data_IF_094182300183
#
_entry.id   IF_094182300183
#
_cell.length_a   1.000
_cell.length_b   1.000
_cell.length_c   1.000
_cell.angle_alpha   90.00
_cell.angle_beta   90.00
_cell.angle_gamma   90.00
#
_symmetry.space_group_name_H-M   'P 1'
#
loop_
_entity.id
_entity.type
_entity.pdbx_description
1 polymer ?
#
# COMPACT_ATOMS: atom_id res chain seq x y z
N UNK A 1 19.00 0.67 -7.10
CA UNK A 1 18.14 0.35 -6.21
C UNK A 1 18.00 -1.51 -6.35
N UNK A 2 18.01 -2.01 -7.00
CA UNK A 2 17.70 -3.19 -7.03
C UNK A 2 19.26 -3.69 -5.97
N UNK A 3 20.43 -3.62 -6.43
CA UNK A 3 21.67 -3.89 -6.03
C UNK A 3 21.32 -3.95 -4.36
N UNK A 4 20.92 -2.86 -3.40
CA UNK A 4 20.93 -2.57 -2.02
C UNK A 4 20.14 -3.78 -1.88
N UNK A 5 18.73 -4.37 -2.57
CA UNK A 5 17.70 -5.01 -1.86
C UNK A 5 18.41 -6.49 -2.41
N UNK A 6 19.42 -6.75 -2.96
CA UNK A 6 20.11 -8.51 -3.74
C UNK A 6 21.17 -8.05 -2.55
N UNK A 7 22.14 -7.59 -1.81
CA UNK A 7 22.57 -7.83 -0.90
C UNK A 7 22.41 -7.38 0.55
N UNK A 8 20.84 -7.31 0.83
CA UNK A 8 20.01 -8.03 1.69
C UNK A 8 19.75 -9.05 1.72
N UNK A 9 19.12 -9.60 0.27
CA UNK A 9 18.75 -10.96 -0.07
C UNK A 9 20.24 -11.96 -0.02
N UNK A 10 21.22 -11.40 -0.28
CA UNK A 10 22.66 -12.46 -0.31
C UNK A 10 23.01 -12.85 1.13
N UNK A 11 22.64 -11.74 2.07
CA UNK A 11 22.88 -12.17 3.07
C UNK A 11 22.23 -13.42 3.90
N UNK A 12 21.15 -13.25 3.31
CA UNK A 12 19.71 -14.05 4.20
C UNK A 12 19.53 -15.03 2.56
N UNK A 13 19.57 -15.71 1.76
CA UNK A 13 19.78 -16.68 1.30
C UNK A 13 18.36 -17.59 0.77
N UNK A 14 18.66 -18.77 0.00
CA UNK A 14 17.31 -19.67 -0.15
C UNK A 14 16.15 -19.20 -1.56
N UNK A 15 15.74 -19.37 -1.86
CA UNK A 15 15.28 -19.43 -3.08
C UNK A 15 12.81 -18.97 -3.01
N UNK A 16 12.94 -18.29 -3.57
CA UNK A 16 11.10 -17.90 -3.94
C UNK A 16 10.70 -17.91 -5.32
N UNK A 17 10.06 -18.20 -5.94
CA UNK A 17 9.76 -17.97 -7.71
C UNK A 17 8.40 -16.65 -7.74
N UNK A 18 7.91 -16.98 -8.39
CA UNK A 18 6.63 -16.27 -9.50
C UNK A 18 6.40 -15.73 -10.81
N UNK A 19 6.41 -15.44 -11.62
CA UNK A 19 5.64 -14.62 -12.78
C UNK A 19 4.77 -14.15 -12.84
N UNK A 20 4.73 -12.76 -13.93
CA UNK A 20 3.53 -12.36 -13.91
C UNK A 20 3.22 -10.86 -13.36
N UNK A 21 3.42 -11.26 -11.88
CA UNK A 21 2.99 -10.04 -10.49
C UNK A 21 3.66 -11.08 -9.05
N UNK A 22 4.38 -10.07 -8.07
CA UNK A 22 4.79 -10.80 -6.95
C UNK A 22 4.16 -11.88 -6.28
N UNK A 23 4.06 -12.81 -6.35
CA UNK A 23 3.23 -13.73 -5.18
C UNK A 23 4.41 -14.66 -4.79
N UNK A 24 4.23 -14.95 -3.03
CA UNK A 24 4.48 -15.42 -1.92
C UNK A 24 3.99 -16.27 -1.70
N UNK A 25 3.56 -17.90 -1.67
CA UNK A 25 3.04 -19.03 -0.51
C UNK A 25 4.28 -19.41 0.42
N UNK A 26 3.86 -19.54 1.57
CA UNK A 26 4.45 -20.18 2.30
C UNK A 26 3.03 -21.09 3.47
N UNK A 27 3.57 -22.21 3.80
CA UNK A 27 2.84 -23.20 5.26
C UNK A 27 1.93 -22.19 6.08
N UNK A 28 2.51 -21.01 6.53
CA UNK A 28 2.01 -20.16 6.98
C UNK A 28 1.56 -18.80 6.51
N UNK A 29 0.73 -18.60 5.24
CA UNK A 29 0.20 -17.45 5.17
C UNK A 29 0.65 -17.50 3.21
N UNK A 30 0.37 -16.62 2.46
CA UNK A 30 0.12 -16.14 1.28
C UNK A 30 0.19 -14.49 0.82
N UNK A 31 0.47 -14.46 -0.34
CA UNK A 31 0.94 -12.71 -0.52
C UNK A 31 0.93 -12.45 -2.24
N UNK A 32 0.37 -11.81 -2.46
CA UNK A 32 0.40 -11.18 -4.20
C UNK A 32 0.42 -9.56 -4.06
N UNK A 33 1.18 -9.27 -5.01
CA UNK A 33 1.19 -7.52 -5.29
C UNK A 33 1.48 -7.19 -6.86
N UNK A 34 -0.20 -6.66 -6.89
CA UNK A 34 -0.82 -6.33 -8.40
C UNK A 34 -0.21 -5.23 -8.71
N UNK A 35 0.81 -4.46 -8.15
CA UNK A 35 1.29 -3.23 -8.14
C UNK A 35 2.62 -2.75 -9.18
N UNK A 36 2.93 -4.09 -10.07
CA UNK A 36 4.21 -4.32 -10.35
C UNK A 36 3.86 -5.07 -11.65
N UNK A 37 4.33 -4.56 -12.84
CA UNK A 37 4.17 -4.50 -14.28
C UNK A 37 4.97 -5.86 -14.44
N UNK A 38 4.14 -7.00 -14.99
CA UNK A 38 6.14 -7.86 -16.05
C UNK A 38 6.61 -7.43 -17.13
N UNK A 39 7.86 -7.40 -16.56
CA UNK A 39 8.92 -6.96 -17.26
C UNK A 39 9.30 -7.87 -18.44
N UNK A 40 8.68 -6.98 -19.65
CA UNK A 40 8.98 -7.79 -21.20
C UNK A 40 10.10 -6.83 -21.49
N UNK A 41 11.24 -7.56 -21.66
CA UNK A 41 12.34 -6.88 -22.26
C UNK A 41 13.58 -8.31 -22.10
N UNK A 42 14.07 -8.79 -23.42
CA UNK A 42 14.57 -10.10 -24.63
C UNK A 42 15.90 -9.79 -24.16
N UNK A 43 16.85 -10.78 -23.69
CA UNK A 43 18.37 -10.25 -24.38
C UNK A 43 19.00 -11.11 -22.60
N UNK A 44 18.24 -10.94 -21.52
CA UNK A 44 18.79 -11.54 -20.44
C UNK A 44 18.05 -12.10 -19.54
N UNK A 45 18.57 -13.27 -19.64
CA UNK A 45 18.14 -14.85 -18.59
C UNK A 45 17.12 -13.98 -17.46
N UNK A 46 15.87 -14.97 -17.85
CA UNK A 46 14.62 -13.61 -17.63
C UNK A 46 14.79 -13.98 -15.91
N UNK A 47 14.59 -12.50 -15.80
CA UNK A 47 14.46 -12.02 -14.36
C UNK A 47 12.51 -12.64 -14.19
N UNK A 48 12.53 -13.73 -14.41
CA UNK A 48 10.76 -14.74 -14.01
C UNK A 48 11.22 -15.45 -12.69
N UNK A 49 12.27 -15.77 -12.05
CA UNK A 49 12.28 -15.99 -11.03
C UNK A 49 12.21 -14.68 -9.43
N UNK A 50 11.82 -15.57 -8.74
CA UNK A 50 11.14 -13.94 -7.64
C UNK A 50 12.46 -13.85 -6.74
N UNK A 51 11.88 -13.56 -5.91
CA UNK A 51 12.44 -13.02 -3.62
C UNK A 51 13.46 -14.55 -3.86
N UNK A 52 14.23 -13.87 -3.10
CA UNK A 52 15.45 -15.17 -1.54
C UNK A 52 14.72 -14.81 -0.51
N UNK A 53 14.87 -15.83 0.63
CA UNK A 53 14.50 -15.82 2.06
C UNK A 53 15.16 -17.08 2.49
N UNK A 54 16.25 -17.53 3.36
CA UNK A 54 16.59 -18.59 3.73
C UNK A 54 15.65 -18.62 5.11
N UNK A 55 15.84 -20.44 5.46
CA UNK A 55 16.50 -20.56 6.80
C UNK A 55 15.47 -20.09 7.93
N UNK A 56 14.38 -20.14 8.52
CA UNK A 56 13.47 -19.65 9.39
C UNK A 56 11.84 -19.62 9.04
N UNK A 57 11.84 -19.78 9.95
CA UNK A 57 9.80 -19.69 10.29
C UNK A 57 9.50 -18.53 9.79
N UNK A 58 9.03 -18.37 8.64
CA UNK A 58 8.24 -16.72 8.38
C UNK A 58 6.81 -16.33 8.93
N UNK A 59 7.48 -15.97 9.68
CA UNK A 59 6.05 -15.50 11.12
C UNK A 59 4.98 -14.90 9.86
N UNK A 60 3.76 -14.99 9.81
CA UNK A 60 2.76 -14.13 9.31
C UNK A 60 3.14 -12.71 9.51
N UNK A 61 3.12 -12.17 10.44
CA UNK A 61 3.25 -10.38 10.84
C UNK A 61 4.67 -9.87 9.87
N UNK A 62 5.47 -10.94 9.58
CA UNK A 62 6.82 -10.36 9.08
C UNK A 62 6.34 -10.59 7.51
N UNK A 63 5.52 -11.38 7.00
CA UNK A 63 4.84 -11.43 5.38
C UNK A 63 4.01 -10.00 5.60
N UNK A 64 3.14 -9.18 6.28
CA UNK A 64 2.43 -8.33 6.36
C UNK A 64 3.16 -6.53 6.34
N UNK A 65 4.26 -7.20 7.57
CA UNK A 65 5.54 -6.20 7.75
C UNK A 65 5.77 -5.94 5.95
N UNK A 66 6.69 -6.60 5.51
CA UNK A 66 6.74 -6.95 3.76
C UNK A 66 6.01 -6.03 3.41
N UNK A 67 4.32 -6.53 2.81
CA UNK A 67 3.70 -6.03 2.44
C UNK A 67 3.61 -4.33 2.40
N UNK A 68 3.64 -3.93 3.41
CA UNK A 68 3.79 -2.79 4.08
C UNK A 68 4.99 -1.84 3.60
N UNK A 69 5.88 -2.57 3.75
CA UNK A 69 7.58 -1.79 3.50
C UNK A 69 7.50 -2.31 1.66
N UNK A 70 6.60 -2.58 0.98
CA UNK A 70 6.80 -2.70 -0.53
C UNK A 70 5.61 -1.59 -0.82
N UNK A 71 4.11 -1.68 -0.54
CA UNK A 71 3.32 -0.72 -0.41
C UNK A 71 3.51 1.12 0.01
N UNK A 72 4.96 1.24 1.32
CA UNK A 72 5.45 2.17 1.26
C UNK A 72 6.31 2.61 0.23
N UNK A 73 7.14 2.01 -0.55
CA UNK A 73 7.76 2.12 -1.19
C UNK A 73 7.21 2.63 -2.52
N UNK A 74 6.05 1.57 -3.17
CA UNK A 74 4.94 2.31 -4.13
C UNK A 74 4.42 4.04 -3.59
N UNK A 75 4.20 3.95 -2.65
CA UNK A 75 3.47 5.19 -2.56
C UNK A 75 4.54 6.24 -2.43
N UNK A 76 5.54 6.12 -1.88
CA UNK A 76 6.46 7.16 -1.83
C UNK A 76 7.35 7.68 -3.39
N UNK A 77 6.93 6.56 -4.13
CA UNK A 77 7.67 6.60 -5.43
C UNK A 77 6.39 7.55 -6.52
N UNK A 78 4.76 7.51 -5.80
CA UNK A 78 4.36 8.11 -6.93
C UNK A 78 4.09 9.51 -5.84
N UNK A 79 4.18 9.78 -4.65
CA UNK A 79 3.86 10.62 -4.17
C UNK A 79 5.38 11.33 -4.19
N UNK A 80 6.49 11.19 -4.86
CA UNK A 80 7.77 12.73 -5.20
C UNK A 80 6.94 13.60 -5.77
N UNK A 81 6.55 14.26 -4.62
CA UNK A 81 6.31 16.04 -5.05
C UNK A 81 7.93 16.54 -5.08
N UNK A 82 8.08 17.60 -6.21
CA UNK A 82 9.11 18.44 -5.61
C UNK A 82 8.70 19.02 -4.64
N UNK A 83 10.00 18.85 -3.82
CA UNK A 83 10.51 19.48 -2.13
C UNK A 83 10.79 21.29 -2.88
N UNK A 84 10.26 22.44 -2.20
CA UNK A 84 10.67 23.58 -2.51
C UNK A 84 12.16 23.83 -1.42
N UNK A 85 12.62 24.62 -0.86
CA UNK A 85 13.65 24.92 -0.27
C UNK A 85 14.04 23.55 0.88
N UNK A 86 13.34 23.30 1.46
CA UNK A 86 13.40 22.41 2.42
C UNK A 86 12.81 20.61 2.01
N UNK A 87 13.35 20.39 0.10
CA UNK A 87 14.02 19.43 0.13
C UNK A 87 14.88 18.57 -0.32
N UNK A 88 15.27 17.43 0.42
CA UNK A 88 16.42 16.99 -0.28
C UNK A 88 17.13 17.35 -1.85
N UNK A 89 18.21 17.46 -2.05
CA UNK A 89 18.97 17.49 -3.59
C UNK A 89 18.86 16.23 -3.99
N UNK A 90 18.39 16.12 -4.94
CA UNK A 90 18.40 14.50 -6.40
C UNK A 90 19.08 14.73 -6.72
N UNK A 91 18.92 15.74 -7.97
CA UNK A 91 19.58 16.24 -9.20
C UNK A 91 19.57 17.64 -9.21
N UNK A 92 19.70 17.86 -10.43
CA UNK A 92 19.23 19.47 -10.86
C UNK A 92 17.93 19.70 -12.28
N UNK A 93 18.13 20.90 -12.12
CA UNK A 93 16.73 21.10 -13.11
C UNK A 93 17.32 22.83 -13.76
N UNK A 94 16.81 22.55 -15.11
CA UNK A 94 17.35 24.15 -16.01
C UNK A 94 16.46 25.07 -15.21
N UNK A 95 17.55 26.16 -14.67
CA UNK A 95 16.24 27.58 -14.03
C UNK A 95 15.44 27.98 -14.67
N UNK A 96 13.78 28.26 -14.30
CA UNK A 96 13.01 28.86 -15.30
C UNK A 96 13.06 30.28 -14.52
N UNK A 97 13.42 30.55 -13.32
CA UNK A 97 13.38 31.79 -12.92
C UNK A 97 14.55 32.82 -12.74
N UNK A 98 14.06 34.05 -13.10
CA UNK A 98 15.18 34.80 -13.09
C UNK A 98 16.35 34.93 -12.10
N UNK A 99 15.86 34.48 -11.09
CA UNK A 99 16.95 34.43 -9.19
C UNK A 99 16.54 33.11 -9.15
N UNK A 100 17.61 32.66 -8.71
CA UNK A 100 17.53 31.46 -8.56
C UNK A 100 19.07 30.99 -7.76
N UNK A 101 19.00 29.66 -6.70
CA UNK A 101 20.53 29.07 -6.45
C UNK A 101 21.45 28.11 -7.15
N UNK A 102 22.52 28.93 -7.86
CA UNK A 102 23.04 27.37 -8.72
C UNK A 102 24.08 26.94 -8.12
N UNK A 103 23.57 25.01 -8.28
CA UNK A 103 24.59 24.27 -8.30
C UNK A 103 25.60 24.28 -9.27
N UNK A 104 26.78 25.10 -8.18
CA UNK A 104 27.99 25.20 -8.51
C UNK A 104 28.57 24.00 -9.75
N UNK A 105 28.95 22.77 -8.63
CA UNK A 105 29.41 21.48 -9.04
C UNK A 105 29.01 20.97 -10.21
N UNK A 106 27.31 21.18 -10.22
CA UNK A 106 26.30 20.44 -11.48
C UNK A 106 26.47 21.46 -13.10
N UNK A 107 27.14 22.57 -12.54
CA UNK A 107 27.03 23.61 -13.38
C UNK A 107 28.37 23.53 -14.02
N UNK A 108 29.82 23.75 -13.63
CA UNK A 108 30.56 22.94 -13.88
C UNK A 108 30.66 21.61 -14.77
N UNK A 109 30.02 20.82 -14.39
CA UNK A 109 30.27 19.32 -14.97
C UNK A 109 29.73 19.38 -16.31
N UNK A 110 28.47 20.35 -16.09
CA UNK A 110 27.53 20.49 -17.83
C UNK A 110 28.71 21.52 -18.51
N UNK A 111 29.31 22.65 -18.13
CA UNK A 111 30.15 22.86 -19.09
C UNK A 111 31.11 22.33 -19.31
N UNK A 112 32.08 21.24 -18.56
CA UNK A 112 33.01 20.32 -19.07
C UNK A 112 32.06 19.08 -19.90
N UNK A 113 31.16 18.60 -19.92
CA UNK A 113 30.22 17.95 -20.27
C UNK A 113 30.12 18.77 -22.14
N UNK A 114 30.23 19.94 -21.87
CA UNK A 114 29.95 20.87 -23.55
C UNK A 114 31.26 21.02 -24.14
N UNK A 115 32.39 20.42 -23.70
CA UNK A 115 33.83 20.69 -24.11
C UNK A 115 34.42 22.02 -23.72
N UNK A 116 33.81 23.09 -22.64
CA UNK A 116 33.94 24.03 -22.36
C UNK A 116 35.34 23.72 -21.05
N UNK A 117 35.93 24.96 -20.17
CA UNK A 117 36.58 25.18 -19.56
C UNK A 117 36.16 25.11 -18.70
N UNK A 118 36.38 24.57 -17.18
CA UNK A 118 35.61 24.68 -16.02
C UNK A 118 35.13 26.14 -15.05
N UNK A 119 34.53 26.98 -16.02
CA UNK A 119 33.86 28.36 -15.80
C UNK A 119 32.35 28.10 -16.46
N UNK A 120 31.47 27.87 -15.66
CA UNK A 120 30.58 27.58 -16.29
C UNK A 120 29.37 29.18 -17.07
N UNK A 121 28.98 28.49 -17.54
CA UNK A 121 28.05 30.38 -18.38
C UNK A 121 26.86 30.17 -18.03
N UNK A 122 25.95 31.30 -18.04
CA UNK A 122 24.67 31.54 -17.70
C UNK A 122 23.99 30.00 -18.21
N UNK A 123 24.08 29.72 -19.09
CA UNK A 123 23.13 28.73 -20.24
C UNK A 123 23.89 27.37 -19.24
N UNK A 124 24.72 27.17 -18.92
CA UNK A 124 25.45 26.23 -18.16
C UNK A 124 24.90 25.74 -16.86
N UNK A 125 24.37 27.49 -16.13
CA UNK A 125 23.67 27.59 -15.17
C UNK A 125 22.74 26.21 -14.53
N UNK A 126 22.42 25.49 -13.07
CA UNK A 126 21.76 24.67 -13.36
C UNK A 126 21.37 24.69 -11.48
N UNK A 127 19.53 24.86 -11.30
CA UNK A 127 19.46 25.20 -10.20
C UNK A 127 19.14 23.43 -9.65
N UNK A 128 19.00 23.53 -8.40
CA UNK A 128 18.11 22.58 -7.27
C UNK A 128 17.62 21.67 -7.49
N UNK A 129 17.63 20.59 -8.39
CA UNK A 129 16.22 19.51 -7.68
C UNK A 129 16.19 18.80 -6.64
N UNK A 130 15.73 19.52 -5.83
CA UNK A 130 14.89 19.23 -4.28
C UNK A 130 13.73 18.20 -4.39
N UNK A 131 13.76 16.91 -3.77
CA UNK A 131 12.33 16.17 -3.96
C UNK A 131 12.16 16.30 -2.25
N UNK A 132 10.76 16.45 -1.71
CA UNK A 132 10.61 16.01 0.26
C UNK A 132 9.92 14.74 -0.47
N UNK A 133 10.70 13.87 0.39
CA UNK A 133 10.46 12.54 0.97
C UNK A 133 9.04 12.25 1.12
N UNK A 134 7.60 12.06 0.49
CA UNK A 134 6.60 12.03 0.73
C UNK A 134 6.18 11.00 2.50
N UNK A 135 5.81 11.92 3.70
CA UNK A 135 5.55 11.32 4.87
C UNK A 135 3.89 10.41 3.74
N UNK A 136 3.91 8.94 4.94
CA UNK A 136 2.82 8.08 4.91
C UNK A 136 2.14 7.71 5.35
N UNK A 137 0.59 7.85 5.54
CA UNK A 137 -0.35 8.41 6.23
C UNK A 137 -1.21 6.55 6.11
N UNK A 138 -1.40 5.73 7.09
CA UNK A 138 -2.01 4.52 6.99
C UNK A 138 -3.27 4.51 7.67
N UNK A 139 -4.44 3.99 6.28
CA UNK A 139 -5.62 4.19 6.94
C UNK A 139 -6.41 3.10 6.83
N UNK A 140 -6.27 2.62 8.83
CA UNK A 140 -6.88 1.14 8.87
C UNK A 140 -8.53 0.68 8.97
N UNK A 141 -9.28 0.08 7.71
CA UNK A 141 -10.41 0.09 7.82
C UNK A 141 -10.84 -2.26 8.26
N UNK A 142 -10.44 -2.18 9.94
CA UNK A 142 -11.17 -2.92 10.32
C UNK A 142 -12.33 -3.78 10.54
N UNK A 143 -12.82 -4.32 9.74
CA UNK A 143 -14.09 -5.08 9.88
C UNK A 143 -13.96 -5.83 11.90
N UNK A 144 -15.32 -5.38 12.35
CA UNK A 144 -15.97 -6.05 13.37
C UNK A 144 -16.62 -6.85 13.11
N UNK A 145 -17.42 -7.64 12.15
CA UNK A 145 -18.57 -8.57 12.19
C UNK A 145 -18.02 -9.57 13.27
N UNK A 146 -19.47 -10.14 13.87
CA UNK A 146 -18.99 -11.57 14.82
C UNK A 146 -17.82 -12.59 14.18
N UNK A 147 -17.93 -12.92 12.92
CA UNK A 147 -17.04 -14.23 11.89
C UNK A 147 -15.58 -13.39 12.42
N UNK A 148 -15.26 -12.43 12.49
CA UNK A 148 -14.05 -11.51 13.05
C UNK A 148 -13.51 -12.18 14.60
N UNK A 149 -14.60 -12.14 15.51
CA UNK A 149 -14.22 -13.43 16.30
C UNK A 149 -13.50 -14.22 16.57
N UNK A 150 -13.26 -15.38 15.71
CA UNK A 150 -12.53 -16.25 15.24
C UNK A 150 -11.14 -15.82 14.91
N UNK A 151 -11.39 -14.60 14.12
CA UNK A 151 -9.96 -14.14 13.39
C UNK A 151 -8.99 -13.11 14.72
N UNK A 152 -9.43 -12.95 15.57
CA UNK A 152 -8.57 -12.37 16.51
C UNK A 152 -6.95 -12.13 16.42
N UNK A 153 -6.61 -13.48 16.00
CA UNK A 153 -5.26 -13.65 15.92
C UNK A 153 -4.55 -13.46 14.50
N UNK A 154 -5.16 -13.64 13.78
CA UNK A 154 -5.27 -12.22 12.56
C UNK A 154 -5.25 -11.76 12.31
N UNK A 155 -5.94 -10.66 12.99
CA UNK A 155 -6.07 -8.95 13.53
C UNK A 155 -4.88 -8.82 14.41
N UNK A 156 -4.08 -9.44 15.48
CA UNK A 156 -2.95 -9.43 15.74
C UNK A 156 -1.97 -9.91 15.29
N UNK A 157 -1.71 -10.32 14.79
CA UNK A 157 -0.70 -10.71 13.24
C UNK A 157 -0.75 -9.69 12.24
N UNK A 158 -1.79 -8.87 11.89
CA UNK A 158 -1.40 -7.47 10.72
C UNK A 158 -1.35 -6.56 11.77
N UNK A 159 -1.89 -6.10 13.24
CA UNK A 159 -1.46 -4.91 13.50
C UNK A 159 -0.36 -5.49 14.51
N UNK A 160 0.31 -6.43 14.60
CA UNK A 160 1.68 -6.53 14.82
C UNK A 160 2.73 -6.04 13.74
N UNK A 161 2.37 -6.47 12.28
CA UNK A 161 3.19 -6.05 11.14
C UNK A 161 3.17 -5.07 10.92
N UNK A 162 2.07 -4.31 11.03
CA UNK A 162 1.80 -2.77 11.07
C UNK A 162 2.83 -2.14 12.31
N UNK A 163 2.83 -2.36 13.04
CA UNK A 163 3.60 -1.80 13.91
C UNK A 163 5.05 -1.84 14.06
N UNK A 164 5.56 -3.03 13.86
CA UNK A 164 7.21 -3.25 13.78
C UNK A 164 7.69 -1.81 12.34
N UNK A 165 6.08 -1.45 11.21
CA UNK A 165 6.79 -0.77 9.64
C UNK A 165 6.80 0.61 10.25
N UNK A 166 5.43 1.07 11.36
CA UNK A 166 5.10 2.44 11.13
C UNK A 166 5.86 2.91 12.37
N UNK A 167 6.22 2.54 13.59
CA UNK A 167 7.25 3.34 14.42
C UNK A 167 8.50 3.71 13.64
N UNK A 168 9.22 2.42 13.04
CA UNK A 168 10.33 2.74 12.75
C UNK A 168 10.24 4.16 11.32
N UNK A 169 9.37 4.57 10.99
CA UNK A 169 9.04 5.72 9.43
C UNK A 169 8.50 6.83 10.29
N UNK A 170 7.72 6.84 11.58
CA UNK A 170 7.27 7.56 11.70
C UNK A 170 5.95 8.52 11.03
N UNK A 171 5.28 7.26 10.17
CA UNK A 171 4.02 7.48 9.20
C UNK A 171 2.78 7.68 10.20
N UNK A 172 1.79 8.14 9.91
CA UNK A 172 0.66 8.77 10.36
C UNK A 172 -0.33 7.16 10.62
N UNK A 173 -1.06 6.82 11.01
CA UNK A 173 -2.38 5.65 11.25
C UNK A 173 -3.12 6.01 12.45
N UNK A 174 -4.70 5.80 11.16
CA UNK A 174 -5.92 6.15 11.51
C UNK A 174 -6.71 4.16 11.41
N UNK A 175 -7.44 4.70 12.87
CA UNK A 175 -7.82 3.40 12.68
C UNK A 175 -9.74 3.42 12.20
N UNK A 176 -10.30 2.96 11.70
CA UNK A 176 -11.92 3.11 10.84
C UNK A 176 -12.28 1.52 11.50
N UNK A 177 -13.46 1.65 12.00
CA UNK A 177 -14.01 0.03 12.45
C UNK A 177 -15.29 0.12 11.33
N UNK A 178 -15.73 -1.01 10.89
CA UNK A 178 -17.36 -1.23 10.71
C UNK A 178 -17.77 -1.85 11.63
N UNK A 179 -19.10 -1.40 12.20
CA UNK A 179 -20.07 -1.46 13.13
C UNK A 179 -21.29 -1.23 12.95
N UNK A 180 -22.35 -2.01 13.52
CA UNK A 180 -23.54 -2.29 13.11
C UNK A 180 -23.85 -1.86 11.47
N UNK A 181 -24.93 -0.71 11.02
CA UNK A 181 -24.76 -0.83 9.78
C UNK A 181 -23.90 -0.05 8.84
N UNK A 182 -22.58 0.42 9.40
CA UNK A 182 -22.00 1.46 9.31
C UNK A 182 -20.37 2.04 9.70
N UNK A 183 -19.85 2.71 9.61
CA UNK A 183 -18.68 2.36 10.33
C UNK A 183 -18.09 4.29 10.88
N UNK A 184 -17.10 3.96 11.93
CA UNK A 184 -16.75 5.00 12.76
C UNK A 184 -15.20 5.11 12.97
N UNK A 185 -14.93 6.60 12.73
CA UNK A 185 -12.95 6.44 12.61
C UNK A 185 -12.76 6.90 14.01
N UNK A 186 -12.60 5.18 15.17
CA UNK A 186 -12.06 5.02 16.35
C UNK A 186 -10.92 6.19 16.00
N UNK A 187 -9.89 6.59 15.67
CA UNK A 187 -8.78 6.96 15.62
C UNK A 187 -8.63 8.02 13.95
N UNK A 188 -8.53 9.18 14.50
CA UNK A 188 -7.91 10.07 13.57
C UNK A 188 -6.17 9.62 12.84
N UNK A 189 -6.18 9.81 12.17
CA UNK A 189 -4.60 9.99 11.90
C UNK A 189 -3.47 10.50 12.85
N UNK A 190 -2.90 9.49 13.63
CA UNK A 190 -1.64 10.63 14.51
C UNK A 190 -0.46 9.00 14.03
N UNK A 191 0.67 9.84 14.53
CA UNK A 191 1.98 9.07 14.62
C UNK A 191 2.19 8.30 16.27
N UNK A 192 1.54 8.15 16.55
CA UNK A 192 1.30 8.08 18.09
C UNK A 192 0.89 6.28 18.32
N UNK A 193 1.35 5.14 17.76
CA UNK A 193 0.79 4.16 17.84
C UNK A 193 -0.06 3.65 19.01
N UNK A 194 0.25 3.99 20.10
CA UNK A 194 -0.43 3.17 21.28
C UNK A 194 -1.55 4.17 21.71
N UNK A 195 -1.96 4.68 21.04
CA UNK A 195 -3.41 5.40 21.17
C UNK A 195 -4.54 4.77 19.87
N UNK A 196 -3.61 4.09 19.15
CA UNK A 196 -4.35 2.97 18.39
C UNK A 196 -4.44 1.66 19.13
N UNK A 197 -3.57 1.33 19.65
CA UNK A 197 -3.59 0.01 20.23
C UNK A 197 -4.84 0.49 21.38
N UNK A 198 -4.23 1.21 22.00
CA UNK A 198 -5.38 1.55 23.70
C UNK A 198 -6.94 1.62 23.20
N UNK A 199 -7.17 2.38 22.35
CA UNK A 199 -8.77 2.33 21.31
C UNK A 199 -9.45 0.68 20.71
N UNK A 200 -7.93 0.23 20.09
CA UNK A 200 -8.31 -1.39 19.57
C UNK A 200 -8.59 -2.30 20.09
N UNK A 201 -8.88 -2.20 21.57
CA UNK A 201 -8.92 -2.89 22.81
C UNK A 201 -10.22 -2.20 22.86
N UNK A 202 -10.50 -1.49 22.82
CA UNK A 202 -11.94 -1.01 23.32
C UNK A 202 -13.45 -1.21 22.32
N UNK A 203 -12.97 -1.66 20.98
CA UNK A 203 -13.88 -2.29 20.27
C UNK A 203 -14.46 -3.25 20.26
N UNK A 204 -15.61 -3.62 20.70
CA UNK A 204 -16.14 -4.46 20.94
C UNK A 204 -17.16 -5.16 19.12
N UNK A 205 -17.15 -6.79 19.14
CA UNK A 205 -17.29 -7.09 17.88
C UNK A 205 -19.56 -6.56 18.01
N UNK A 206 -19.63 -6.92 16.83
CA UNK A 206 -20.97 -6.69 16.57
C UNK A 206 -21.59 -7.78 15.12
N UNK A 207 -22.95 -7.98 14.59
CA UNK A 207 -23.20 -8.94 14.01
C UNK A 207 -22.95 -8.43 12.47
N UNK A 208 -23.28 -7.27 12.46
CA UNK A 208 -22.81 -6.73 10.79
C UNK A 208 -21.77 -5.96 10.11
N UNK A 209 -21.47 -6.51 8.78
CA UNK A 209 -19.93 -6.26 8.27
C UNK A 209 -20.67 -5.37 7.19
N UNK A 210 -20.77 -4.29 7.37
CA UNK A 210 -20.81 -2.75 6.65
C UNK A 210 -19.36 -2.62 5.82
N UNK A 211 -18.35 -3.35 5.47
CA UNK A 211 -17.46 -3.46 4.94
C UNK A 211 -16.85 -2.29 3.59
N UNK A 212 -17.82 -2.17 2.74
CA UNK A 212 -18.62 -0.94 2.00
C UNK A 212 -18.19 0.71 2.60
N UNK A 213 -18.72 0.64 3.69
CA UNK A 213 -18.80 2.08 4.46
C UNK A 213 -17.58 2.00 4.61
N UNK A 214 -17.08 1.04 5.49
CA UNK A 214 -15.53 1.23 6.26
C UNK A 214 -14.41 1.63 4.64
N UNK A 215 -14.70 0.70 4.00
CA UNK A 215 -14.10 1.53 2.71
C UNK A 215 -14.11 3.23 2.45
N UNK A 216 -15.37 3.22 2.32
CA UNK A 216 -15.72 4.72 1.79
C UNK A 216 -15.16 5.82 2.78
N UNK A 217 -15.48 5.25 3.86
CA UNK A 217 -14.87 6.55 4.75
C UNK A 217 -13.34 6.39 4.84
N UNK A 218 -12.75 5.35 4.81
CA UNK A 218 -11.10 5.26 4.46
C UNK A 218 -10.95 5.85 2.96
N UNK A 219 -11.32 5.84 2.10
CA UNK A 219 -11.37 6.51 0.59
C UNK A 219 -11.30 8.01 1.29
N UNK A 220 -12.78 8.61 1.78
CA UNK A 220 -12.52 10.07 1.78
C UNK A 220 -11.49 10.29 2.82
N UNK A 221 -11.25 9.80 3.55
CA UNK A 221 -10.14 9.76 4.35
C UNK A 221 -8.73 10.13 4.34
N UNK A 222 -8.39 9.09 2.87
CA UNK A 222 -7.35 9.00 2.00
C UNK A 222 -6.98 10.23 0.91
N UNK A 223 -7.95 11.32 0.43
CA UNK A 223 -8.35 12.28 0.25
C UNK A 223 -7.89 13.09 0.80
N UNK A 224 -8.75 13.16 2.25
CA UNK A 224 -8.08 14.33 3.46
C UNK A 224 -6.84 14.50 3.56
N UNK A 225 -5.61 13.14 3.73
CA UNK A 225 -4.35 13.61 4.42
C UNK A 225 -3.70 13.46 2.64
N UNK A 226 -4.61 13.24 1.67
CA UNK A 226 -3.38 13.42 0.87
C UNK A 226 -3.22 14.96 0.21
N UNK A 227 -4.26 15.62 0.45
CA UNK A 227 -4.30 16.97 0.38
C UNK A 227 -3.59 17.91 1.40
N UNK A 228 -3.47 17.71 2.85
CA UNK A 228 -2.24 17.35 3.58
C UNK A 228 -0.96 17.17 3.46
N UNK A 229 -0.42 16.76 2.37
CA UNK A 229 1.10 16.30 1.72
C UNK A 229 1.64 15.02 2.30
N UNK A 230 0.55 13.76 2.56
CA UNK A 230 0.39 12.56 2.99
C UNK A 230 0.38 11.93 1.80
N UNK A 231 0.85 10.77 1.47
CA UNK A 231 0.75 9.76 0.56
C UNK A 231 0.07 9.04 1.79
N UNK A 232 -1.31 8.65 1.59
CA UNK A 232 -2.29 7.48 1.75
C UNK A 232 -1.95 5.92 1.37
N UNK A 233 -2.21 5.02 2.56
CA UNK A 233 -1.92 3.85 2.12
C UNK A 233 -3.45 3.19 2.32
N UNK A 234 -4.16 2.39 2.10
CA UNK A 234 -5.67 2.08 2.80
C UNK A 234 -5.27 0.41 3.04
N UNK A 235 -5.51 0.27 4.06
CA UNK A 235 -5.51 -1.50 4.85
C UNK A 235 -6.47 -1.92 4.83
N UNK A 236 -7.20 -2.67 4.60
CA UNK A 236 -8.15 -3.33 5.24
C UNK A 236 -8.09 -4.73 5.55
N UNK A 237 -8.60 -5.07 6.56
CA UNK A 237 -8.47 -6.12 7.61
C UNK A 237 -9.90 -6.98 7.60
N UNK A 238 -10.01 -8.06 7.31
CA UNK A 238 -11.52 -8.60 7.45
C UNK A 238 -11.59 -9.72 6.66
N UNK A 239 -12.15 -10.85 6.83
CA UNK A 239 -12.68 -12.40 6.52
C UNK A 239 -13.16 -12.34 4.62
N UNK A 240 -14.04 -11.03 4.31
CA UNK A 240 -14.72 -10.85 3.31
C UNK A 240 -16.00 -11.36 3.39
N UNK A 241 -16.77 -11.49 4.13
CA UNK A 241 -17.70 -11.98 4.38
C UNK A 241 -18.91 -10.60 4.70
N UNK A 242 -19.22 -10.27 3.66
CA UNK A 242 -20.29 -8.82 3.43
C UNK A 242 -21.41 -8.79 3.50
N UNK A 243 -22.18 -8.57 4.00
CA UNK A 243 -23.67 -8.26 4.19
C UNK A 243 -24.43 -7.25 4.39
N UNK A 244 -23.80 -6.03 4.74
CA UNK A 244 -24.31 -4.55 4.83
C UNK A 244 -24.24 -3.93 3.51
N UNK A 245 -25.50 -3.30 2.18
CA UNK A 245 -24.93 -2.67 1.23
C UNK A 245 -24.70 -1.56 1.92
N UNK A 246 -24.30 -0.36 0.62
CA UNK A 246 -24.45 1.09 1.22
C UNK A 246 -25.61 1.88 0.78
N UNK A 247 -26.29 2.87 1.68
CA UNK A 247 -27.91 3.17 1.66
C UNK A 247 -27.95 3.49 0.06
N UNK A 248 -27.29 4.03 -0.53
CA UNK A 248 -27.59 4.43 -2.42
C UNK A 248 -27.10 3.25 -2.82
N UNK A 249 -27.64 2.68 -3.73
CA UNK A 249 -27.38 1.88 -5.01
C UNK A 249 -26.71 3.02 -5.85
N UNK A 250 -25.30 2.37 -6.20
CA UNK A 250 -24.80 2.89 -7.08
C UNK A 250 -24.12 1.56 -8.12
N UNK A 251 -23.95 2.63 -9.67
CA UNK A 251 -23.45 1.46 -10.33
C UNK A 251 -21.99 1.34 -10.41
N UNK A 252 -21.11 0.41 -10.36
CA UNK A 252 -20.22 0.05 -10.77
C UNK A 252 -19.86 -0.62 -12.04
N UNK A 253 -18.56 -0.77 -12.71
CA UNK A 253 -18.35 -1.34 -14.16
C UNK A 253 -18.78 -2.57 -13.90
N UNK A 254 -18.76 -3.21 -13.03
CA UNK A 254 -19.37 -4.73 -12.87
C UNK A 254 -20.52 -4.94 -11.74
N UNK A 255 -21.33 -5.67 -12.57
CA UNK A 255 -22.64 -6.36 -11.56
C UNK A 255 -22.10 -7.62 -10.97
N UNK A 256 -22.96 -7.28 -9.74
CA UNK A 256 -23.53 -8.88 -8.78
C UNK A 256 -24.74 -8.46 -8.43
N UNK A 257 -25.31 -9.58 -8.14
CA UNK A 257 -26.19 -10.01 -8.08
C UNK A 257 -26.47 -9.91 -6.46
N UNK A 258 -25.52 -9.51 -5.54
CA UNK A 258 -25.41 -9.42 -4.30
C UNK A 258 -25.24 -7.76 -3.76
N UNK A 259 -25.94 -7.19 -3.22
CA UNK A 259 -25.92 -5.99 -2.95
C UNK A 259 -24.59 -5.40 -2.20
N UNK A 260 -24.45 -5.85 -0.98
CA UNK A 260 -23.36 -5.53 -0.19
C UNK A 260 -21.69 -5.73 -1.24
N UNK A 261 -21.60 -7.00 -1.82
CA UNK A 261 -20.89 -6.92 -2.59
C UNK A 261 -20.55 -6.40 -3.88
N UNK A 262 -22.05 -5.73 -4.52
CA UNK A 262 -21.82 -4.80 -5.41
C UNK A 262 -21.56 -3.32 -4.99
N UNK A 263 -21.65 -2.85 -3.67
CA UNK A 263 -21.46 -1.72 -2.94
C UNK A 263 -19.52 -2.14 -2.51
N UNK A 264 -19.44 -2.94 -2.64
CA UNK A 264 -17.51 -2.81 -1.95
C UNK A 264 -17.15 -2.71 -3.76
N UNK A 265 -17.76 -3.32 -4.75
CA UNK A 265 -16.85 -3.30 -5.92
C UNK A 265 -17.17 -1.62 -6.44
N UNK A 266 -18.27 -1.20 -5.90
CA UNK A 266 -18.02 0.34 -6.44
C UNK A 266 -17.17 1.21 -5.82
N UNK A 267 -17.16 0.83 -4.56
CA UNK A 267 -15.46 1.19 -3.53
C UNK A 267 -14.75 1.16 -3.92
N UNK A 268 -14.46 0.13 -4.30
CA UNK A 268 -13.00 -0.25 -5.31
C UNK A 268 -12.31 0.26 -6.46
N UNK A 269 -13.67 0.62 -6.98
CA UNK A 269 -13.74 1.82 -8.28
C UNK A 269 -13.57 3.07 -8.03
N UNK A 270 -13.71 3.51 -7.10
CA UNK A 270 -13.15 5.13 -6.90
C UNK A 270 -12.03 5.04 -6.00
N UNK A 271 -11.52 3.92 -5.19
CA UNK A 271 -10.35 3.72 -4.49
C UNK A 271 -9.14 3.89 -5.94
N UNK A 272 -9.65 2.47 -6.84
CA UNK A 272 -8.86 2.52 -8.16
C UNK A 272 -8.05 4.28 -8.90
N UNK A 273 -9.40 4.41 -9.08
CA UNK A 273 -9.67 5.73 -9.75
C UNK A 273 -8.60 6.86 -9.22
N UNK A 274 -8.61 6.48 -8.03
CA UNK A 274 -7.98 8.12 -7.31
C UNK A 274 -6.76 7.35 -7.01
N UNK A 275 -6.04 6.21 -7.43
CA UNK A 275 -4.65 5.67 -7.68
C UNK A 275 -4.59 5.45 -5.96
N UNK A 276 -5.11 5.28 -4.61
CA UNK A 276 -4.80 5.43 -3.68
C UNK A 276 -3.78 3.72 -3.91
N UNK A 277 -3.17 3.81 -2.55
CA UNK A 277 -2.61 2.36 -2.84
C UNK A 277 -3.11 1.53 -1.64
N UNK A 278 -2.92 0.69 -1.87
CA UNK A 278 -4.27 -0.55 -0.81
C UNK A 278 -3.14 -1.89 -0.04
N UNK A 279 -3.33 -2.41 0.98
CA UNK A 279 -2.90 -3.24 1.70
C UNK A 279 -4.14 -4.41 1.87
N UNK A 280 -4.58 -5.38 1.29
CA UNK A 280 -5.68 -6.31 2.23
C UNK A 280 -4.99 -7.45 2.52
N UNK A 281 -5.62 -7.34 4.05
CA UNK A 281 -5.49 -8.53 4.57
C UNK A 281 -6.48 -8.82 5.09
N UNK A 282 -6.53 -10.62 4.54
CA UNK A 282 -7.29 -11.59 4.56
C UNK A 282 -7.22 -12.53 5.79
N UNK A 283 -7.79 -12.51 6.73
CA UNK A 283 -7.71 -12.73 7.75
C UNK A 283 -8.20 -14.48 8.38
N UNK A 284 -8.71 -14.67 7.00
CA UNK A 284 -9.17 -16.40 7.08
C UNK A 284 -9.42 -16.42 5.28
N UNK A 285 -7.98 -16.96 5.20
CA UNK A 285 -7.57 -17.18 3.79
C UNK A 285 -7.77 -18.57 3.56
N UNK A 286 -8.60 -18.44 2.67
CA UNK A 286 -9.06 -20.20 1.62
C UNK A 286 -8.33 -20.53 0.47
N UNK A 287 -7.90 -21.38 0.01
CA UNK A 287 -7.95 -21.27 -1.83
C UNK A 287 -9.25 -21.23 -2.36
N UNK A 288 -9.02 -20.40 -3.16
CA UNK A 288 -10.20 -20.13 -3.85
C UNK A 288 -10.74 -21.61 -4.84
N UNK A 289 -12.00 -21.76 -4.87
CA UNK A 289 -12.40 -23.03 -5.57
C UNK A 289 -13.20 -22.54 -6.62
N UNK A 290 -12.29 -22.52 -7.81
CA UNK A 290 -13.29 -21.83 -8.79
C UNK A 290 -13.94 -22.26 -10.27
N UNK A 291 -15.00 -23.36 -8.99
CA UNK A 291 -16.11 -24.11 -9.43
C UNK A 291 -17.22 -22.87 -9.86
N UNK A 292 -17.88 -23.33 -10.22
CA UNK A 292 -19.46 -22.19 -10.75
C UNK A 292 -20.27 -21.87 -10.22
N UNK A 293 -19.81 -21.99 -8.97
CA UNK A 293 -20.89 -21.04 -7.98
C UNK A 293 -21.12 -19.42 -8.21
N UNK A 294 -22.16 -19.20 -8.19
CA UNK A 294 -22.83 -18.12 -8.60
C UNK A 294 -22.59 -16.81 -7.41
N UNK A 295 -22.14 -17.15 -6.56
CA UNK A 295 -21.68 -16.75 -5.21
C UNK A 295 -20.65 -16.19 -4.77
N UNK A 296 -19.73 -15.32 -5.02
CA UNK A 296 -18.22 -14.89 -4.73
C UNK A 296 -17.75 -15.27 -3.58
N UNK A 297 -16.89 -16.16 -2.91
CA UNK A 297 -16.40 -15.97 -1.42
C UNK A 297 -16.27 -15.02 -1.01
N UNK A 298 -15.74 -14.69 0.01
CA UNK A 298 -15.08 -13.82 0.53
C UNK A 298 -13.37 -13.31 0.68
N UNK A 299 -12.67 -14.78 0.08
CA UNK A 299 -11.70 -14.24 -0.05
C UNK A 299 -11.45 -13.83 -1.90
N UNK A 300 -12.04 -14.42 -2.47
CA UNK A 300 -12.31 -14.12 -4.38
C UNK A 300 -12.46 -12.71 -4.28
N UNK A 301 -13.49 -11.91 -2.88
CA UNK A 301 -13.97 -10.45 -3.04
C UNK A 301 -12.34 -9.67 -2.62
N UNK A 302 -11.96 -10.37 -1.57
CA UNK A 302 -10.73 -9.61 -1.18
C UNK A 302 -9.69 -9.54 -2.61
N UNK A 303 -9.57 -10.53 -2.92
CA UNK A 303 -8.29 -10.61 -4.10
C UNK A 303 -8.63 -9.56 -5.12
N UNK A 304 -10.07 -9.91 -5.59
CA UNK A 304 -10.55 -9.03 -6.72
C UNK A 304 -10.70 -7.41 -6.05
N UNK A 305 -10.67 -7.19 -4.99
CA UNK A 305 -10.12 -6.09 -4.22
C UNK A 305 -8.60 -5.49 -4.92
N UNK A 306 -8.15 -6.29 -4.21
CA UNK A 306 -6.74 -6.03 -4.02
C UNK A 306 -6.26 -5.30 -5.62
N UNK A 307 -6.45 -7.01 -6.73
CA UNK A 307 -6.55 -6.73 -7.89
C UNK A 307 -6.81 -5.72 -8.68
N UNK A 308 -8.05 -4.82 -8.26
CA UNK A 308 -8.16 -3.83 -9.62
C UNK A 308 -8.02 -2.60 -8.54
N UNK A 309 -7.38 -2.42 -7.57
CA UNK A 309 -6.53 -1.31 -6.86
C UNK A 309 -5.33 -1.08 -7.46
N UNK A 310 -4.44 -2.76 -7.88
CA UNK A 310 -3.17 -2.60 -8.36
C UNK A 310 -2.42 -2.78 -6.65
N UNK A 311 -3.38 -2.98 -5.63
CA UNK A 311 -2.63 -3.68 -4.25
C UNK A 311 -1.75 -4.72 -3.84
N UNK A 312 -1.32 -4.99 -2.80
CA UNK A 312 -0.89 -5.78 -2.60
C UNK A 312 -2.20 -6.55 -1.37
N UNK A 313 -1.79 -7.79 -1.48
CA UNK A 313 -2.92 -8.83 -0.43
C UNK A 313 -2.30 -9.51 0.39
N UNK A 314 -2.64 -9.84 1.42
CA UNK A 314 -1.89 -10.82 1.84
C UNK A 314 -3.31 -11.62 3.01
N UNK A 315 -3.15 -13.15 2.61
CA UNK A 315 -3.90 -14.15 3.16
C UNK A 315 -3.15 -15.06 4.53
N UNK A 316 -4.35 -14.26 5.43
CA UNK A 316 -3.30 -15.78 6.70
C UNK A 316 -4.19 -16.66 6.92
N UNK A 317 -3.56 -17.94 6.87
CA UNK A 317 -3.83 -18.98 7.28
C UNK A 317 -3.78 -19.74 8.61
#
# INVERSE_FOLDING_TARGET
MLLSLLIDAFLHKNAIYVGGNAFFFSRKGVFANFSLEPAKKAGMLSLSRGLKILGGEIRQSDIVSFAFKLSRKVAKMRGRRRGGEKGAVTGYLIPHKKYFKPLLISSIRRAVLRRRKPKPLWEDLVEARRDRRARTSMIIVLDSSASMMYSLRGIYTAIKGIEKESRRHRDRISLIVCKGFGSVVVQQPTTNFNLLLSKLKQVGLNDFTPLASGMFRGYLLALRERRRGYEPILVVISDGNVNVPLEKPFRSREYSIDPAVQSVLYVTDLIAKAKIETVIINTKHREPVYESAPLISGTELLIKVAKKTRGSYVGLI
#
